data_IF_512064994274
#
_entry.id   IF_512064994274
#
_cell.length_a   1.000
_cell.length_b   1.000
_cell.length_c   1.000
_cell.angle_alpha   90.00
_cell.angle_beta   90.00
_cell.angle_gamma   90.00
#
_symmetry.space_group_name_H-M   'P 1'
#
loop_
_entity.id
_entity.type
_entity.pdbx_description
1 polymer ?
#
# COMPACT_ATOMS: atom_id res chain seq x y z
N UNK A 1 5.96 -4.63 15.19
CA UNK A 1 5.26 -4.10 13.89
C UNK A 1 5.55 -4.26 12.13
N UNK A 2 5.50 -4.58 11.40
CA UNK A 2 5.47 -4.86 10.25
C UNK A 2 5.82 -2.94 9.83
N UNK A 3 6.87 -1.96 9.57
CA UNK A 3 7.24 -0.99 9.29
C UNK A 3 6.60 -0.72 7.70
N UNK A 4 5.42 -0.44 7.88
CA UNK A 4 5.22 0.08 5.96
C UNK A 4 5.46 1.44 5.88
N UNK A 5 5.98 1.79 4.92
CA UNK A 5 5.77 3.39 4.67
C UNK A 5 5.04 3.81 4.56
N UNK A 6 4.80 5.27 4.77
CA UNK A 6 3.51 6.09 4.63
C UNK A 6 3.70 6.06 2.75
N UNK A 7 2.14 5.93 2.24
CA UNK A 7 2.01 5.90 0.54
C UNK A 7 2.58 7.56 0.31
N UNK A 8 3.02 7.88 -0.08
CA UNK A 8 3.48 9.41 -1.43
C UNK A 8 2.25 9.70 -1.72
N UNK A 9 2.20 10.77 -2.04
CA UNK A 9 0.73 11.61 -2.96
C UNK A 9 0.66 10.99 -4.44
N UNK A 10 1.46 10.47 -5.02
CA UNK A 10 0.96 9.56 -6.17
C UNK A 10 0.63 7.85 -5.52
N UNK A 11 1.14 7.55 -4.99
CA UNK A 11 1.33 6.19 -4.17
C UNK A 11 -0.87 6.25 -3.91
N UNK A 12 -0.45 7.19 -2.80
CA UNK A 12 -2.12 7.38 -2.54
C UNK A 12 -2.86 7.64 -3.61
N UNK A 13 -3.20 8.52 -4.65
CA UNK A 13 -3.86 7.99 -5.89
C UNK A 13 -4.00 6.71 -6.36
N UNK A 14 -3.14 6.28 -6.42
CA UNK A 14 -3.11 5.07 -6.77
C UNK A 14 -3.70 4.11 -6.01
N UNK A 15 -3.63 3.99 -4.92
CA UNK A 15 -3.80 3.01 -3.64
C UNK A 15 -5.64 3.29 -3.97
N UNK A 16 -5.91 4.38 -4.13
CA UNK A 16 -7.20 4.77 -3.87
C UNK A 16 -7.86 4.25 -5.49
N UNK A 17 -7.47 4.43 -6.58
CA UNK A 17 -7.96 4.19 -7.60
C UNK A 17 -8.03 2.27 -7.63
N UNK A 18 -7.58 1.43 -6.59
CA UNK A 18 -7.90 0.37 -6.23
C UNK A 18 -9.24 0.08 -4.79
N UNK A 19 -9.98 1.31 -4.60
CA UNK A 19 -10.97 1.29 -3.59
C UNK A 19 -10.18 1.35 -2.63
N UNK A 20 -8.88 1.16 -2.28
CA UNK A 20 -8.26 1.25 -0.79
C UNK A 20 -7.96 2.59 0.03
N UNK A 21 -8.37 2.87 1.14
CA UNK A 21 -8.02 3.75 2.00
C UNK A 21 -6.57 4.09 2.00
N UNK A 22 -5.65 5.04 1.58
CA UNK A 22 -4.54 5.47 2.04
C UNK A 22 -3.86 5.42 3.27
N UNK A 23 -4.69 5.85 3.89
CA UNK A 23 -5.18 6.02 5.21
C UNK A 23 -4.46 4.66 6.14
N UNK A 24 -5.17 3.70 6.19
CA UNK A 24 -5.26 2.36 6.85
C UNK A 24 -4.45 1.37 5.66
N UNK A 25 -3.77 2.05 4.93
CA UNK A 25 -2.83 0.70 3.98
C UNK A 25 -1.50 1.74 3.81
N UNK A 26 -0.26 0.92 4.13
CA UNK A 26 1.38 0.79 4.30
C UNK A 26 1.83 0.36 3.35
N UNK A 27 2.80 0.57 2.79
CA UNK A 27 3.83 -0.22 1.90
C UNK A 27 4.88 -0.47 2.92
N UNK A 28 5.12 -2.07 2.31
CA UNK A 28 5.98 -2.95 3.13
C UNK A 28 7.26 -3.59 2.39
N UNK A 29 6.70 -3.52 0.88
CA UNK A 29 7.85 -3.74 -0.40
C UNK A 29 7.13 -3.74 -1.12
N UNK A 30 7.94 -2.54 -2.09
CA UNK A 30 8.32 -2.33 -3.93
C UNK A 30 8.65 -3.32 -4.27
N UNK A 31 8.82 -4.38 -4.93
CA UNK A 31 9.27 -5.45 -5.97
C UNK A 31 9.20 -5.86 -7.40
N UNK A 32 9.46 -5.96 -8.43
CA UNK A 32 9.17 -6.65 -9.99
C UNK A 32 7.95 -6.24 -9.74
N UNK A 33 7.55 -4.53 -10.08
CA UNK A 33 6.51 -3.82 -10.33
C UNK A 33 5.35 -4.37 -9.54
N UNK A 34 5.59 -3.95 -8.24
CA UNK A 34 4.67 -4.83 -7.38
C UNK A 34 4.96 -3.86 -5.94
N UNK A 35 3.65 -3.54 -5.53
CA UNK A 35 3.86 -2.62 -4.37
C UNK A 35 2.78 -3.45 -3.50
N UNK A 36 3.20 -3.62 -2.17
CA UNK A 36 2.91 -4.49 -1.60
C UNK A 36 2.31 -4.05 -0.29
N UNK A 37 1.35 -3.85 0.33
CA UNK A 37 0.16 -3.46 1.04
C UNK A 37 -0.12 -4.17 1.91
N UNK A 38 -0.05 -3.64 3.67
CA UNK A 38 -0.44 -4.11 4.63
C UNK A 38 -1.32 -2.88 5.46
N UNK A 39 -2.85 -3.70 6.20
CA UNK A 39 -3.22 -3.05 6.75
C UNK A 39 -2.93 -2.45 8.00
N UNK A 40 -2.91 -1.27 8.22
CA UNK A 40 -2.70 -0.76 9.69
C UNK A 40 -3.39 -1.76 10.74
N UNK A 41 -4.71 -1.87 10.66
CA UNK A 41 -5.27 -2.13 12.06
C UNK A 41 -5.35 -4.31 12.05
N UNK A 42 -5.20 -4.42 10.79
CA UNK A 42 -6.30 -5.41 10.38
C UNK A 42 -4.89 -6.55 10.01
N UNK A 43 -3.86 -6.51 9.41
CA UNK A 43 -2.20 -6.46 9.48
C UNK A 43 -2.91 -7.50 7.61
N UNK A 44 -4.11 -7.43 7.52
CA UNK A 44 -4.25 -7.90 5.72
C UNK A 44 -3.50 -7.47 5.15
N UNK A 45 -2.68 -8.09 3.95
CA UNK A 45 -2.21 -7.84 3.26
C UNK A 45 -2.66 -7.93 1.56
N UNK A 46 -1.88 -6.74 0.89
CA UNK A 46 -2.69 -6.74 -0.66
C UNK A 46 -1.86 -6.41 -1.80
N UNK A 47 -1.76 -6.89 -2.92
CA UNK A 47 -0.61 -6.75 -3.73
C UNK A 47 -1.42 -6.09 -5.23
N UNK A 48 -0.86 -4.83 -5.42
CA UNK A 48 -1.01 -3.80 -6.71
C UNK A 48 0.25 -4.00 -7.46
N UNK A 49 -0.16 -3.49 -8.59
CA UNK A 49 0.83 -3.23 -9.75
C UNK A 49 1.55 -1.40 -9.22
N UNK A 50 2.91 -1.34 -9.71
CA UNK A 50 3.65 -0.34 -9.23
C UNK A 50 2.88 0.62 -10.19
N UNK A 51 2.75 2.49 -10.02
CA UNK A 51 2.50 3.53 -11.54
C UNK A 51 3.76 3.03 -12.04
#
# INVERSE_FOLDING_TARGET
>A
MKNGKKPTRRQSGHIQSYGLSPENWLIFKIVDGDMHLVHRFTGQTRVIPTL
#
